data_IF_018593836737
#
_entry.id   IF_018593836737
#
_cell.length_a   1.000
_cell.length_b   1.000
_cell.length_c   1.000
_cell.angle_alpha   90.00
_cell.angle_beta   90.00
_cell.angle_gamma   90.00
#
_symmetry.space_group_name_H-M   'P 1'
#
loop_
_entity.id
_entity.type
_entity.pdbx_description
1 polymer ?
#
# COMPACT_ATOMS: atom_id res chain seq x y z
N UNK A 1 -20.31 -0.64 33.26
CA UNK A 1 -19.65 0.63 33.12
C UNK A 1 -18.85 0.59 31.38
N UNK A 2 -19.28 1.54 31.16
CA UNK A 2 -19.17 1.40 29.59
C UNK A 2 -17.68 2.55 29.20
N UNK A 3 -16.66 1.87 29.03
CA UNK A 3 -15.60 2.64 28.38
C UNK A 3 -15.61 3.20 26.83
N UNK A 4 -16.33 3.84 26.61
CA UNK A 4 -16.69 4.82 25.15
C UNK A 4 -15.05 4.84 25.00
N UNK A 5 -14.79 4.37 23.79
CA UNK A 5 -13.08 4.35 23.60
C UNK A 5 -13.71 5.86 22.20
N UNK A 6 -13.46 6.55 22.45
CA UNK A 6 -13.35 8.47 22.07
C UNK A 6 -12.09 8.27 21.24
N UNK A 7 -12.55 7.09 19.97
CA UNK A 7 -11.86 7.59 19.00
C UNK A 7 -12.12 8.98 18.30
N UNK A 8 -11.33 9.84 18.30
CA UNK A 8 -10.84 11.02 17.11
C UNK A 8 -11.29 10.47 15.71
N UNK A 9 -12.79 11.30 15.20
CA UNK A 9 -13.15 10.81 13.91
C UNK A 9 -11.59 11.24 12.86
N UNK A 10 -11.42 10.39 12.21
CA UNK A 10 -10.68 10.79 11.16
C UNK A 10 -10.91 11.83 10.26
N UNK A 11 -9.82 13.02 9.67
CA UNK A 11 -10.11 13.78 8.71
C UNK A 11 -10.75 13.47 7.87
N UNK A 12 -11.87 13.83 6.97
CA UNK A 12 -12.39 14.16 6.25
C UNK A 12 -11.91 12.95 4.82
N UNK A 13 -11.24 13.60 4.60
CA UNK A 13 -10.08 13.48 2.96
C UNK A 13 -9.34 11.91 3.80
N UNK A 14 -8.61 12.04 4.71
CA UNK A 14 -8.06 10.33 4.93
C UNK A 14 -9.29 9.29 4.76
N UNK A 15 -10.51 9.93 5.45
CA UNK A 15 -11.68 8.48 5.25
C UNK A 15 -11.98 8.37 3.72
N UNK A 16 -12.30 9.46 2.73
CA UNK A 16 -12.34 9.49 1.02
C UNK A 16 -11.50 8.33 0.72
N UNK A 17 -10.11 8.88 0.87
CA UNK A 17 -8.86 8.21 0.69
C UNK A 17 -8.76 6.67 0.53
N UNK A 18 -9.32 6.54 2.43
CA UNK A 18 -9.53 4.94 2.38
C UNK A 18 -10.67 3.96 2.11
N UNK A 19 -11.45 4.65 1.61
CA UNK A 19 -12.67 4.50 0.74
C UNK A 19 -12.43 3.93 -0.16
N UNK A 20 -11.50 4.96 -1.33
CA UNK A 20 -11.44 4.53 -2.32
C UNK A 20 -10.31 3.92 -2.48
N UNK A 21 -9.13 3.35 -1.80
CA UNK A 21 -8.33 2.90 -1.72
C UNK A 21 -9.13 1.53 -1.56
N UNK A 22 -10.24 0.97 -0.59
CA UNK A 22 -11.39 -0.56 -0.67
C UNK A 22 -11.92 -0.53 -1.98
N UNK A 23 -12.30 0.69 -2.46
CA UNK A 23 -12.85 0.61 -3.81
C UNK A 23 -12.10 -0.05 -4.72
N UNK A 24 -10.87 0.44 -5.06
CA UNK A 24 -10.15 -0.30 -5.97
C UNK A 24 -9.38 -1.76 -5.32
N UNK A 25 -9.41 -1.91 -4.06
CA UNK A 25 -8.95 -3.14 -4.01
C UNK A 25 -10.15 -4.32 -4.08
N UNK A 26 -11.44 -3.73 -4.00
CA UNK A 26 -12.47 -4.79 -4.50
C UNK A 26 -12.56 -4.86 -5.81
N UNK A 27 -12.49 -4.02 -6.52
CA UNK A 27 -12.55 -3.81 -8.08
C UNK A 27 -11.17 -4.70 -8.85
N UNK A 28 -10.26 -3.97 -8.28
CA UNK A 28 -8.63 -5.52 -8.24
C UNK A 28 -9.29 -6.76 -7.84
N UNK A 29 -9.70 -7.47 -6.74
CA UNK A 29 -10.47 -8.78 -6.94
C UNK A 29 -11.06 -9.04 -7.64
N UNK A 30 -12.16 -7.95 -7.94
CA UNK A 30 -13.27 -9.11 -9.08
C UNK A 30 -12.92 -8.66 -10.78
N UNK A 31 -12.03 -8.11 -10.79
CA UNK A 31 -11.39 -7.88 -12.61
C UNK A 31 -10.37 -9.13 -12.27
N UNK A 32 -9.75 -9.74 -11.20
CA UNK A 32 -8.46 -10.45 -11.45
C UNK A 32 -9.58 -11.89 -11.74
N UNK A 33 -10.43 -12.19 -11.66
CA UNK A 33 -11.41 -13.27 -11.80
C UNK A 33 -11.51 -13.62 -13.17
N UNK A 34 -11.42 -12.40 -14.15
CA UNK A 34 -11.28 -12.44 -15.86
C UNK A 34 -10.00 -11.82 -16.36
N UNK A 35 -9.01 -11.30 -15.27
CA UNK A 35 -7.79 -11.15 -16.04
C UNK A 35 -6.99 -12.41 -15.48
N UNK A 36 -5.61 -11.70 -16.51
CA UNK A 36 -4.34 -12.26 -16.27
C UNK A 36 -3.79 -12.63 -14.95
N UNK A 37 -3.30 -13.67 -14.77
CA UNK A 37 -2.64 -13.77 -12.97
C UNK A 37 -1.51 -12.89 -12.24
N UNK A 38 -1.13 -12.89 -14.09
CA UNK A 38 -0.17 -12.16 -13.51
C UNK A 38 -0.03 -10.51 -13.09
N UNK A 39 -1.19 -10.19 -12.87
CA UNK A 39 -2.22 -8.55 -12.40
C UNK A 39 -1.99 -8.98 -11.33
N UNK A 40 -2.23 -9.93 -10.48
CA UNK A 40 -2.39 -10.03 -9.08
C UNK A 40 -1.70 -9.45 -8.11
N UNK A 41 -0.15 -9.85 -8.71
CA UNK A 41 1.04 -9.39 -7.64
C UNK A 41 1.14 -7.65 -8.03
N UNK A 42 1.05 -7.16 -8.92
CA UNK A 42 0.83 -6.19 -9.66
C UNK A 42 -0.05 -5.41 -9.08
N UNK A 43 -1.10 -5.65 -8.72
CA UNK A 43 -2.16 -4.79 -8.06
C UNK A 43 -2.30 -4.88 -6.56
N UNK A 44 -1.53 -5.80 -5.80
CA UNK A 44 -1.30 -5.82 -4.95
C UNK A 44 0.19 -4.88 -4.39
N UNK A 45 0.79 -4.97 -5.26
CA UNK A 45 2.23 -3.86 -5.03
C UNK A 45 1.75 -2.16 -5.19
N UNK A 46 0.16 -1.81 -6.12
CA UNK A 46 -0.25 -0.93 -6.28
C UNK A 46 -0.50 -0.29 -4.93
N UNK A 47 -1.72 -1.14 -4.33
CA UNK A 47 -2.58 -0.93 -3.16
C UNK A 47 -1.79 -1.00 -2.11
N UNK A 48 -0.10 -1.68 -1.80
CA UNK A 48 0.49 -1.24 -0.74
C UNK A 48 1.12 0.15 -1.46
N UNK A 49 1.42 0.93 -2.35
CA UNK A 49 2.12 2.00 -2.49
C UNK A 49 0.76 2.81 -2.44
N UNK A 50 -0.21 3.04 -2.60
CA UNK A 50 -1.38 3.82 -2.20
C UNK A 50 -1.42 3.74 -0.67
N UNK A 51 -1.54 2.62 -0.09
CA UNK A 51 -1.29 2.33 1.06
C UNK A 51 -0.13 3.80 2.13
N UNK A 52 1.51 3.31 1.53
CA UNK A 52 2.32 4.04 2.03
C UNK A 52 1.97 5.62 1.47
N UNK A 53 1.64 5.76 0.61
CA UNK A 53 1.32 7.17 0.54
C UNK A 53 0.20 7.61 1.34
N UNK A 54 -1.18 7.12 1.86
CA UNK A 54 -1.68 7.90 2.79
C UNK A 54 -0.82 8.06 4.39
N UNK A 55 0.02 6.69 4.27
CA UNK A 55 0.66 6.67 5.95
C UNK A 55 1.71 8.03 5.59
N UNK A 56 2.29 8.05 4.71
CA UNK A 56 3.09 9.80 4.14
C UNK A 56 2.42 11.04 4.15
N UNK A 57 1.27 11.22 3.99
CA UNK A 57 0.58 12.40 4.03
C UNK A 57 -0.19 12.44 5.39
N UNK A 58 -0.52 11.49 5.83
CA UNK A 58 -1.48 11.96 7.12
C UNK A 58 -0.87 11.09 8.58
N UNK A 59 0.39 11.02 8.74
CA UNK A 59 0.47 10.59 9.67
C UNK A 59 2.54 10.71 9.65
N UNK A 60 2.81 10.70 11.13
CA UNK A 60 4.48 10.22 10.91
C UNK A 60 4.78 8.93 10.01
N UNK A 61 5.39 9.25 9.20
CA UNK A 61 6.03 8.30 8.25
C UNK A 61 7.83 7.89 8.06
N UNK A 62 8.16 6.45 8.40
CA UNK A 62 9.59 6.53 8.32
C UNK A 62 10.19 6.60 7.43
N UNK A 63 11.11 7.21 7.06
CA UNK A 63 12.11 7.76 5.60
C UNK A 63 12.10 6.31 4.85
N UNK A 64 12.03 5.17 5.61
CA UNK A 64 12.30 3.93 4.62
C UNK A 64 10.91 3.27 4.64
N UNK A 65 9.85 3.76 4.52
CA UNK A 65 8.90 3.72 4.20
C UNK A 65 8.04 4.30 2.62
N UNK A 66 8.63 6.14 3.39
CA UNK A 66 8.64 6.57 2.12
C UNK A 66 9.87 6.03 0.76
N UNK A 67 10.97 5.52 1.49
CA UNK A 67 11.83 4.92 -0.21
C UNK A 67 11.36 4.08 -0.64
N UNK A 68 10.76 2.93 0.27
CA UNK A 68 9.97 1.61 -0.52
C UNK A 68 8.81 2.22 -0.93
N UNK A 69 7.70 3.06 -0.72
CA UNK A 69 6.60 3.72 -1.86
C UNK A 69 7.48 3.85 -3.03
N UNK A 70 8.36 5.10 -3.18
CA UNK A 70 8.98 5.31 -4.36
C UNK A 70 9.61 4.39 -5.29
N UNK A 71 10.19 3.27 -4.59
CA UNK A 71 10.67 1.97 -5.18
C UNK A 71 9.52 1.34 -6.27
N UNK A 72 8.33 1.08 -5.14
CA UNK A 72 7.06 1.03 -5.71
C UNK A 72 6.69 1.84 -6.98
N UNK A 73 6.34 2.96 -6.35
CA UNK A 73 5.78 4.17 -7.88
C UNK A 73 6.84 3.90 -9.16
N UNK A 74 8.18 3.63 -8.68
CA UNK A 74 9.19 3.68 -9.81
C UNK A 74 8.78 2.26 -11.18
N UNK A 75 8.43 1.13 -9.99
CA UNK A 75 8.26 0.03 -10.73
C UNK A 75 6.79 0.27 -11.77
N UNK A 76 6.04 0.67 -11.19
CA UNK A 76 4.35 0.90 -12.09
C UNK A 76 4.50 1.82 -13.22
N UNK A 77 5.36 2.75 -12.71
CA UNK A 77 5.83 4.22 -14.02
C UNK A 77 6.53 4.01 -15.04
N UNK A 78 7.41 2.78 -14.94
CA UNK A 78 8.42 2.19 -15.76
C UNK A 78 7.76 1.53 -17.31
N UNK A 79 8.48 0.74 -18.30
CA UNK A 79 8.47 -0.05 -19.31
C UNK A 79 7.99 -0.98 -18.81
N UNK A 80 6.58 -1.64 -19.21
CA UNK A 80 5.92 -3.04 -18.78
C UNK A 80 6.89 -3.92 -19.08
N UNK A 81 7.59 -4.55 -18.27
CA UNK A 81 8.40 -5.75 -18.50
C UNK A 81 9.78 -5.72 -17.96
N UNK A 82 10.42 -4.47 -17.58
CA UNK A 82 11.70 -4.37 -17.05
C UNK A 82 12.13 -4.38 -15.56
N UNK A 83 10.81 -4.84 -14.95
CA UNK A 83 11.24 -4.72 -13.33
C UNK A 83 10.74 -6.39 -12.68
N UNK A 84 11.56 -6.89 -12.53
CA UNK A 84 11.57 -8.32 -11.77
C UNK A 84 10.76 -7.77 -10.32
N UNK A 85 9.15 -8.04 -10.47
CA UNK A 85 8.44 -8.15 -9.43
C UNK A 85 8.36 -9.11 -8.45
N UNK A 86 8.60 -9.96 -9.02
CA UNK A 86 9.16 -11.08 -7.09
C UNK A 86 10.21 -10.40 -6.94
N UNK A 87 11.29 -10.08 -7.26
CA UNK A 87 12.35 -9.84 -5.78
C UNK A 87 11.62 -8.15 -5.77
N UNK A 88 11.46 -7.61 -6.27
CA UNK A 88 10.50 -6.59 -5.72
C UNK A 88 9.76 -6.32 -4.67
N UNK A 89 8.81 -7.56 -4.78
CA UNK A 89 8.22 -8.18 -3.42
C UNK A 89 8.87 -8.29 -2.60
N UNK A 90 9.69 -9.29 -2.23
CA UNK A 90 10.27 -9.66 -1.75
C UNK A 90 11.22 -8.72 -0.99
N UNK A 91 11.92 -7.86 -1.69
CA UNK A 91 12.29 -6.44 -0.71
C UNK A 91 11.15 -5.72 -0.06
N UNK A 92 10.29 -5.80 -0.82
CA UNK A 92 8.98 -4.68 0.33
C UNK A 92 8.74 -5.75 1.16
N UNK A 93 8.49 -6.73 1.40
CA UNK A 93 8.18 -7.60 2.35
C UNK A 93 9.28 -7.24 3.75
N UNK A 94 10.69 -7.74 2.94
CA UNK A 94 11.68 -7.68 4.08
C UNK A 94 11.56 -6.29 5.03
N UNK A 95 12.19 -4.98 4.14
CA UNK A 95 11.72 -3.91 4.65
C UNK A 95 10.67 -3.33 5.35
N UNK A 96 9.62 -3.57 4.94
CA UNK A 96 8.38 -3.38 5.92
C UNK A 96 8.42 -4.24 7.21
N UNK A 97 9.03 -5.70 7.27
CA UNK A 97 9.04 -6.09 8.48
C UNK A 97 10.45 -5.87 9.65
N UNK A 98 11.68 -5.09 8.49
CA UNK A 98 12.36 -4.48 9.39
C UNK A 98 11.64 -3.34 9.93
N UNK A 99 11.05 -2.49 9.37
CA UNK A 99 10.76 -0.83 10.32
C UNK A 99 9.68 -1.10 11.02
N UNK A 100 8.37 -2.65 10.88
CA UNK A 100 7.63 -2.91 11.90
C UNK A 100 8.33 -3.62 13.20
N UNK A 101 9.70 -4.25 13.24
CA UNK A 101 10.59 -4.76 13.79
C UNK A 101 11.24 -3.76 15.02
N UNK A 102 11.41 -2.64 14.79
CA UNK A 102 12.37 -1.54 15.34
C UNK A 102 11.37 -0.75 15.70
N UNK A 103 10.03 -0.47 15.50
CA UNK A 103 9.07 0.81 16.18
C UNK A 103 8.16 -0.91 17.17
N UNK A 104 8.49 -1.40 17.36
CA UNK A 104 8.12 -2.23 19.00
C UNK A 104 8.93 -2.20 20.02
#
# INVERSE_FOLDING_TARGET
MNSGTSSRPLPTELAEQIALLAAFLLSSGRGLLEEPTAYGPARCADGARRTLELLERYGPCDARLVALRTRLEEAMSGPMGEVDLVALLDDACDRMAEVLSENR
#
